data_IF_472470671414
#
_entry.id   IF_472470671414
#
_cell.length_a   1.000
_cell.length_b   1.000
_cell.length_c   1.000
_cell.angle_alpha   90.00
_cell.angle_beta   90.00
_cell.angle_gamma   90.00
#
_symmetry.space_group_name_H-M   'P 1'
#
loop_
_entity.id
_entity.type
_entity.pdbx_description
1 polymer ?
#
# COMPACT_ATOMS: atom_id res chain seq x y z
N UNK A 1 -8.00 11.70 -7.91
CA UNK A 1 -8.15 12.73 -6.40
C UNK A 1 -7.80 14.06 -6.81
N UNK A 2 -8.83 15.23 -6.03
CA UNK A 2 -8.30 16.09 -6.82
C UNK A 2 -7.92 17.18 -5.31
N UNK A 3 -7.08 17.86 -5.82
CA UNK A 3 -6.12 18.34 -4.43
C UNK A 3 -6.44 19.75 -4.56
N UNK A 4 -7.20 20.74 -3.75
CA UNK A 4 -7.46 21.89 -3.69
C UNK A 4 -6.23 22.40 -2.99
N UNK A 5 -5.12 23.34 -3.67
CA UNK A 5 -3.79 24.10 -2.59
C UNK A 5 -4.24 25.33 -2.40
N UNK A 6 -4.58 26.38 -1.09
CA UNK A 6 -4.51 27.65 -1.24
C UNK A 6 -3.28 28.25 -1.17
N UNK A 7 -2.50 28.68 -2.28
CA UNK A 7 -1.32 29.29 -1.98
C UNK A 7 -1.85 30.98 -1.58
N UNK A 8 -1.15 31.22 -0.44
CA UNK A 8 -0.58 32.57 0.08
C UNK A 8 -0.04 33.20 -0.74
N UNK A 9 0.34 34.00 -1.80
CA UNK A 9 1.39 35.10 -1.94
C UNK A 9 1.26 36.60 -0.99
N UNK A 10 2.10 36.62 -0.72
CA UNK A 10 2.32 37.53 0.34
C UNK A 10 2.00 38.76 -0.48
N UNK A 11 1.43 39.84 -0.06
CA UNK A 11 1.79 41.33 -0.53
C UNK A 11 1.78 42.13 0.37
N UNK A 12 2.88 42.80 0.14
CA UNK A 12 3.68 44.24 0.99
C UNK A 12 2.98 45.72 -0.46
N UNK A 13 2.40 45.61 0.48
CA UNK A 13 2.07 47.38 -0.51
C UNK A 13 3.30 47.56 -1.00
N UNK A 14 3.28 48.12 -2.29
CA UNK A 14 4.50 48.68 -3.09
C UNK A 14 5.14 49.87 -2.63
N UNK A 15 6.34 49.11 -2.56
CA UNK A 15 7.59 50.35 -2.11
C UNK A 15 8.30 50.03 -3.86
N UNK A 16 7.49 50.55 -4.37
CA UNK A 16 8.15 51.09 -6.10
C UNK A 16 7.98 49.93 -6.69
N UNK A 17 7.53 48.23 -6.44
CA UNK A 17 7.78 47.02 -7.49
C UNK A 17 7.06 46.60 -8.44
N UNK A 18 5.67 47.35 -8.07
CA UNK A 18 4.67 47.37 -9.17
C UNK A 18 3.43 45.82 -8.70
N UNK A 19 4.47 45.03 -7.88
CA UNK A 19 3.46 44.00 -7.85
C UNK A 19 2.65 43.79 -6.49
N UNK A 20 1.59 43.22 -7.00
CA UNK A 20 0.30 43.10 -5.32
C UNK A 20 -0.15 42.12 -5.47
N UNK A 21 0.11 41.53 -4.15
CA UNK A 21 0.07 39.98 -3.40
C UNK A 21 -1.41 39.95 -3.37
N UNK A 22 -1.94 38.65 -4.42
CA UNK A 22 -3.67 37.93 -4.32
C UNK A 22 -3.15 36.75 -4.28
N UNK A 23 -4.59 36.28 -3.14
CA UNK A 23 -4.47 34.94 -3.07
C UNK A 23 -5.14 34.30 -4.63
N UNK A 24 -5.04 33.29 -4.71
CA UNK A 24 -5.47 32.09 -5.78
C UNK A 24 -5.75 30.69 -5.25
N UNK A 25 -6.74 30.10 -5.65
CA UNK A 25 -7.05 29.40 -5.29
C UNK A 25 -7.10 28.09 -6.81
N UNK A 26 -5.67 27.09 -6.42
CA UNK A 26 -5.78 26.45 -7.63
C UNK A 26 -6.27 24.77 -7.48
N UNK A 27 -7.18 24.44 -8.01
CA UNK A 27 -7.51 23.32 -8.29
C UNK A 27 -6.73 22.59 -9.21
N UNK A 28 -5.77 21.19 -8.59
CA UNK A 28 -5.15 20.08 -9.52
C UNK A 28 -5.46 18.81 -9.58
N UNK A 29 -5.39 18.12 -10.65
CA UNK A 29 -5.59 17.09 -10.95
C UNK A 29 -5.07 15.75 -11.03
N UNK A 30 -4.46 15.33 -9.86
CA UNK A 30 -3.29 14.50 -9.30
C UNK A 30 -3.72 13.00 -10.46
N UNK A 31 -2.64 12.66 -11.20
CA UNK A 31 -3.23 11.36 -11.83
C UNK A 31 -3.06 10.16 -10.75
N UNK A 32 -3.66 9.15 -11.21
CA UNK A 32 -3.79 8.02 -10.41
C UNK A 32 -2.29 7.24 -10.89
N UNK A 33 -1.76 6.46 -9.51
CA UNK A 33 -0.32 5.80 -9.46
C UNK A 33 0.27 7.26 -9.46
N UNK A 34 0.38 7.90 -9.28
CA UNK A 34 1.90 8.79 -8.89
C UNK A 34 2.58 8.32 -7.70
N UNK A 35 3.67 8.30 -7.89
CA UNK A 35 4.76 7.73 -7.06
C UNK A 35 5.14 9.23 -5.92
N UNK A 36 5.78 8.55 -4.71
CA UNK A 36 6.72 10.22 -3.85
C UNK A 36 7.60 10.56 -4.50
N UNK A 37 7.38 10.97 -4.43
CA UNK A 37 8.58 12.26 -5.19
C UNK A 37 8.24 12.86 -6.58
N UNK A 38 6.81 12.62 -7.31
CA UNK A 38 6.71 12.71 -8.53
C UNK A 38 6.70 14.73 -8.56
N UNK A 39 6.63 15.02 -9.27
CA UNK A 39 6.86 16.36 -9.70
C UNK A 39 5.85 16.79 -10.59
N UNK A 40 5.19 17.76 -10.91
CA UNK A 40 3.74 18.38 -11.19
C UNK A 40 4.18 19.44 -11.05
N UNK A 41 4.19 20.22 -12.87
CA UNK A 41 4.66 20.87 -13.45
C UNK A 41 3.11 21.75 -13.95
N UNK A 42 3.42 23.17 -13.59
CA UNK A 42 2.02 24.40 -13.74
C UNK A 42 2.14 24.69 -14.70
N UNK A 43 2.34 24.89 -15.39
CA UNK A 43 2.66 26.08 -16.78
C UNK A 43 2.08 27.77 -16.32
N UNK A 44 3.03 28.28 -15.92
CA UNK A 44 2.05 29.90 -16.13
C UNK A 44 1.55 30.45 -14.96
N UNK A 45 1.54 28.80 -13.70
CA UNK A 45 1.16 29.40 -12.55
C UNK A 45 1.70 29.65 -11.50
N UNK A 46 2.94 29.99 -11.53
CA UNK A 46 4.23 30.72 -10.37
C UNK A 46 4.36 31.76 -10.36
N UNK A 47 4.81 32.58 -10.11
CA UNK A 47 5.11 34.16 -9.79
C UNK A 47 4.87 35.08 -10.90
N UNK A 48 4.40 36.36 -10.49
CA UNK A 48 4.04 37.29 -12.42
C UNK A 48 5.34 37.58 -12.59
N UNK A 49 5.34 37.54 -13.39
CA UNK A 49 6.34 37.98 -14.35
C UNK A 49 7.20 39.96 -13.77
N UNK A 50 8.13 40.09 -13.94
CA UNK A 50 8.19 41.48 -13.85
C UNK A 50 8.09 42.25 -15.31
N UNK A 51 7.53 43.41 -15.47
CA UNK A 51 7.73 44.46 -16.40
C UNK A 51 6.82 43.74 -17.46
N UNK A 52 6.05 42.73 -17.06
CA UNK A 52 4.88 42.71 -18.31
C UNK A 52 5.15 41.42 -18.60
N UNK A 53 6.11 40.54 -18.05
CA UNK A 53 6.49 39.25 -18.72
C UNK A 53 5.63 38.20 -18.32
N UNK A 54 5.78 36.92 -19.25
CA UNK A 54 5.23 35.66 -18.45
C UNK A 54 5.16 35.46 -17.06
N UNK A 55 4.07 35.13 -16.52
CA UNK A 55 3.95 34.13 -15.18
C UNK A 55 5.09 33.04 -15.08
N UNK A 56 5.85 32.81 -14.13
CA UNK A 56 6.55 31.62 -14.36
C UNK A 56 5.83 30.17 -13.67
N UNK A 57 6.58 29.43 -13.90
CA UNK A 57 5.87 27.72 -13.50
C UNK A 57 5.75 27.73 -11.90
N UNK A 58 4.58 27.09 -11.82
CA UNK A 58 4.29 26.72 -10.04
C UNK A 58 4.59 24.75 -10.23
N UNK A 59 5.90 24.16 -9.31
CA UNK A 59 6.13 22.79 -8.93
C UNK A 59 5.40 22.00 -7.64
N UNK A 60 4.59 21.77 -8.32
CA UNK A 60 4.36 20.63 -7.12
C UNK A 60 4.70 19.02 -6.75
N UNK A 61 5.69 18.90 -5.55
CA UNK A 61 6.35 17.40 -5.27
C UNK A 61 5.27 16.92 -4.54
N UNK A 62 4.41 15.86 -4.58
CA UNK A 62 4.20 14.80 -4.04
C UNK A 62 4.13 13.82 -2.97
N UNK A 63 3.84 13.99 -2.18
CA UNK A 63 4.63 13.60 -0.67
C UNK A 63 3.29 11.92 -0.64
N UNK A 64 3.74 11.19 -0.70
CA UNK A 64 2.87 9.33 -0.35
C UNK A 64 3.32 9.35 0.86
N UNK A 65 2.07 9.63 1.75
CA UNK A 65 2.53 8.45 3.00
C UNK A 65 2.21 6.80 2.93
N UNK A 66 3.33 6.68 3.90
CA UNK A 66 2.44 4.96 3.97
C UNK A 66 1.67 4.42 4.68
N UNK A 67 0.96 3.09 3.85
CA UNK A 67 -0.63 3.07 4.36
C UNK A 67 0.41 1.87 5.42
N UNK A 68 -0.63 1.49 6.40
CA UNK A 68 -0.79 0.46 7.86
C UNK A 68 -0.72 -0.60 7.37
N UNK A 69 -1.20 -1.21 6.46
CA UNK A 69 -1.75 -2.94 6.26
C UNK A 69 -0.69 -2.85 4.52
N UNK A 70 -0.50 -2.46 3.66
CA UNK A 70 0.14 -2.18 2.34
C UNK A 70 1.08 -1.61 2.17
N UNK A 71 2.84 -2.27 2.07
CA UNK A 71 3.77 -1.90 1.75
C UNK A 71 4.11 -1.97 0.25
N UNK A 72 3.74 -0.78 -0.62
CA UNK A 72 3.90 -0.28 -2.33
C UNK A 72 5.46 -0.44 -2.23
N UNK A 73 5.63 -1.25 -3.77
CA UNK A 73 7.12 -1.13 -4.01
C UNK A 73 6.52 -1.20 -5.98
N UNK A 74 7.02 0.59 -6.57
CA UNK A 74 6.47 0.83 -7.56
C UNK A 74 4.71 0.43 -7.81
N UNK A 75 4.37 -0.55 -9.02
CA UNK A 75 2.66 -0.66 -8.90
C UNK A 75 2.28 -1.52 -8.05
N UNK A 76 3.22 -2.76 -7.74
CA UNK A 76 2.91 -3.81 -6.65
C UNK A 76 2.55 -3.02 -5.53
N UNK A 77 1.78 -4.06 -5.49
CA UNK A 77 1.17 -3.92 -3.66
C UNK A 77 1.71 -5.45 -2.58
N UNK A 78 2.20 -4.92 -1.67
CA UNK A 78 2.70 -6.20 -0.55
C UNK A 78 1.96 -6.09 0.74
N UNK A 79 1.27 -7.02 0.93
CA UNK A 79 0.39 -7.50 2.29
C UNK A 79 1.10 -8.68 3.35
N UNK A 80 0.92 -8.64 4.58
CA UNK A 80 1.20 -9.95 5.41
C UNK A 80 0.38 -9.62 6.04
N UNK A 81 -0.36 -11.23 5.56
CA UNK A 81 -1.27 -11.61 6.11
C UNK A 81 -1.32 -13.13 7.15
N UNK A 82 -1.21 -12.64 8.54
CA UNK A 82 -1.43 -13.56 9.72
C UNK A 82 -2.59 -14.47 9.75
N UNK A 83 -2.18 -15.77 9.66
CA UNK A 83 -3.40 -16.78 9.45
C UNK A 83 -2.82 -18.06 10.64
N UNK A 84 -3.83 -18.80 11.21
CA UNK A 84 -3.83 -19.17 12.54
C UNK A 84 -3.12 -21.01 11.88
N UNK A 85 -2.22 -21.24 12.45
CA UNK A 85 -1.69 -23.08 12.47
C UNK A 85 -2.36 -23.74 11.32
N UNK A 86 -3.59 -24.02 11.94
CA UNK A 86 -4.78 -25.03 11.67
C UNK A 86 -5.24 -24.62 10.29
N UNK A 87 -5.30 -23.24 10.17
CA UNK A 87 -5.69 -22.87 8.83
C UNK A 87 -4.65 -22.90 7.90
N UNK A 88 -3.33 -22.84 8.18
CA UNK A 88 -2.29 -23.17 7.72
C UNK A 88 -1.86 -25.27 7.14
N UNK A 89 -2.47 -25.74 8.00
CA UNK A 89 -2.37 -27.00 7.96
C UNK A 89 -3.26 -27.93 7.19
N UNK A 90 -4.59 -26.98 7.58
CA UNK A 90 -6.07 -27.66 7.09
C UNK A 90 -6.02 -26.95 5.50
N UNK A 91 -5.77 -25.87 5.52
CA UNK A 91 -6.18 -25.23 3.93
C UNK A 91 -7.94 -24.22 4.62
N UNK A 92 -7.60 -22.86 3.71
CA UNK A 92 -8.69 -22.12 4.44
C UNK A 92 -9.30 -21.19 3.12
N UNK A 93 -10.09 -20.82 3.40
CA UNK A 93 -10.61 -19.60 2.46
C UNK A 93 -10.61 -18.17 3.17
N UNK A 94 -9.65 -17.51 3.39
CA UNK A 94 -9.26 -16.29 3.41
C UNK A 94 -9.97 -15.35 2.62
N UNK A 95 -10.41 -14.00 3.79
CA UNK A 95 -10.82 -12.69 2.87
C UNK A 95 -9.79 -11.72 3.38
N UNK A 96 -9.27 -11.11 2.35
CA UNK A 96 -8.15 -9.86 2.59
C UNK A 96 -9.05 -8.69 2.55
N UNK A 97 -8.50 -7.47 2.71
CA UNK A 97 -8.60 -6.31 2.00
C UNK A 97 -7.72 -6.07 0.84
N UNK A 98 -8.78 -5.22 -0.02
CA UNK A 98 -8.11 -4.41 -1.32
C UNK A 98 -7.32 -2.81 -0.93
N UNK A 99 -6.62 -2.23 -1.28
CA UNK A 99 -6.15 -0.89 -1.41
C UNK A 99 -7.58 -0.09 -1.73
N UNK A 100 -8.61 -0.77 -2.98
CA UNK A 100 -9.88 0.17 -3.31
C UNK A 100 -11.14 -0.06 -1.65
N UNK A 101 -10.78 -0.68 -0.90
CA UNK A 101 -11.58 -0.56 0.12
C UNK A 101 -12.44 -2.29 -0.05
N UNK A 102 -12.59 -2.99 -0.83
CA UNK A 102 -13.11 -3.75 -1.24
C UNK A 102 -12.24 -5.21 -0.57
N UNK A 103 -13.25 -6.29 -0.79
CA UNK A 103 -12.25 -7.49 0.44
C UNK A 103 -11.94 -8.67 -1.22
N UNK A 104 -11.05 -8.90 -1.19
CA UNK A 104 -10.34 -10.49 -1.99
C UNK A 104 -10.47 -11.72 -1.09
N UNK A 105 -10.62 -12.86 -2.09
CA UNK A 105 -10.78 -14.13 -1.83
C UNK A 105 -9.78 -14.93 -2.15
N UNK A 106 -8.91 -15.52 -1.11
CA UNK A 106 -7.56 -16.25 -1.11
C UNK A 106 -8.29 -17.76 -0.89
N UNK A 107 -7.66 -18.72 -1.61
CA UNK A 107 -7.83 -20.01 -1.16
C UNK A 107 -6.10 -20.50 -0.51
N UNK A 108 -6.00 -21.00 0.40
CA UNK A 108 -4.60 -21.13 1.05
C UNK A 108 -5.02 -22.56 1.17
N UNK A 109 -3.95 -23.43 0.13
CA UNK A 109 -3.92 -24.96 0.48
C UNK A 109 -3.53 -25.55 1.51
N UNK A 110 -4.08 -26.94 1.90
CA UNK A 110 -3.40 -27.25 2.65
C UNK A 110 -2.02 -27.51 3.08
N UNK A 111 -0.79 -27.82 4.02
CA UNK A 111 0.28 -27.47 4.30
C UNK A 111 1.06 -26.14 3.95
N UNK A 112 0.19 -25.13 3.59
CA UNK A 112 0.74 -24.19 3.27
C UNK A 112 1.91 -23.48 4.44
N UNK A 113 3.28 -23.26 3.98
CA UNK A 113 4.10 -23.05 4.83
C UNK A 113 4.27 -21.24 4.88
N UNK A 114 4.93 -21.15 6.75
CA UNK A 114 4.80 -19.17 6.51
C UNK A 114 6.03 -19.11 6.08
N UNK A 115 5.77 -17.71 5.36
CA UNK A 115 6.36 -17.11 4.20
C UNK A 115 5.73 -17.30 3.04
N UNK A 116 5.03 -17.79 2.48
CA UNK A 116 4.50 -18.13 1.58
C UNK A 116 3.79 -16.83 0.46
N UNK A 117 3.95 -16.60 -0.32
CA UNK A 117 4.16 -15.68 -1.47
C UNK A 117 2.43 -16.36 -2.11
N UNK A 118 1.28 -15.53 -2.09
CA UNK A 118 0.25 -15.43 -3.08
C UNK A 118 -0.36 -14.47 -3.87
N UNK A 119 -0.25 -14.47 -5.39
CA UNK A 119 0.02 -13.35 -6.06
C UNK A 119 -1.81 -13.21 -6.37
N UNK A 120 -2.14 -12.08 -6.36
CA UNK A 120 -3.26 -11.85 -6.88
C UNK A 120 -3.10 -10.82 -7.92
N UNK A 121 -3.73 -10.81 -9.39
CA UNK A 121 -3.69 -10.23 -10.39
C UNK A 121 -4.21 -8.74 -10.31
N UNK A 122 -3.61 -7.84 -10.89
CA UNK A 122 -5.21 -6.31 -11.08
C UNK A 122 -5.19 -5.72 -9.79
N UNK A 123 -4.75 -5.97 -8.29
CA UNK A 123 -5.52 -5.60 -7.26
C UNK A 123 -3.80 -4.83 -6.89
N UNK A 124 -3.17 -4.68 -7.10
CA UNK A 124 -2.18 -3.08 -6.90
C UNK A 124 -2.52 -1.73 -7.51
N UNK A 125 -2.19 -1.19 -7.43
CA UNK A 125 -1.49 0.04 -7.27
C UNK A 125 -2.17 0.42 -9.17
N UNK A 126 -3.09 1.20 -9.67
CA UNK A 126 -2.93 1.86 -11.20
C UNK A 126 -1.86 2.42 -11.32
N UNK A 127 -1.68 1.80 -12.88
CA UNK A 127 0.08 2.49 -13.47
C UNK A 127 -0.33 3.76 -14.08
N UNK A 128 0.84 4.60 -14.42
CA UNK A 128 0.60 6.21 -14.60
C UNK A 128 0.06 6.23 -16.03
N UNK A 129 0.22 5.43 -16.70
CA UNK A 129 -0.30 5.38 -18.16
C UNK A 129 -0.97 4.18 -18.11
N UNK A 130 -2.09 4.27 -18.90
CA UNK A 130 -3.02 3.50 -19.12
C UNK A 130 -4.37 3.19 -18.28
N UNK A 131 -4.78 2.02 -18.33
CA UNK A 131 -6.10 1.14 -17.05
C UNK A 131 -5.45 0.44 -16.23
N UNK A 132 -4.71 -0.54 -16.77
CA UNK A 132 -3.54 -1.00 -15.74
C UNK A 132 -3.40 -1.38 -14.39
N UNK A 133 -3.34 -2.28 -13.84
CA UNK A 133 -3.22 -2.40 -12.56
C UNK A 133 -2.23 -3.43 -12.50
N UNK A 134 -1.48 -2.84 -10.93
CA UNK A 134 -0.32 -3.76 -10.48
C UNK A 134 -0.75 -5.04 -9.55
N UNK A 135 0.24 -6.06 -9.32
CA UNK A 135 -0.41 -7.11 -8.44
C UNK A 135 -0.16 -6.92 -7.22
N UNK A 136 -1.29 -7.64 -6.22
CA UNK A 136 -0.98 -7.29 -4.63
C UNK A 136 -0.78 -9.04 -4.34
N UNK A 137 0.65 -9.01 -3.62
CA UNK A 137 0.98 -9.84 -2.99
C UNK A 137 1.13 -10.44 -1.59
N UNK A 138 0.10 -11.37 -1.49
CA UNK A 138 0.00 -11.80 -0.58
C UNK A 138 0.83 -12.69 0.71
N UNK A 139 2.03 -12.51 1.43
CA UNK A 139 2.51 -12.90 2.06
C UNK A 139 2.16 -13.98 3.24
N UNK A 140 1.92 -15.02 3.64
CA UNK A 140 0.85 -15.81 5.08
C UNK A 140 2.17 -15.89 5.63
N UNK A 141 1.71 -15.20 6.81
CA UNK A 141 2.59 -15.95 8.13
C UNK A 141 1.58 -16.62 9.20
N UNK A 142 2.31 -18.06 9.35
CA UNK A 142 1.92 -18.73 10.16
C UNK A 142 1.52 -17.84 11.85
N UNK A 143 0.89 -18.04 12.15
CA UNK A 143 0.74 -17.50 14.11
C UNK A 143 0.52 -18.52 14.88
N UNK A 144 1.42 -18.54 15.83
CA UNK A 144 1.50 -19.97 16.84
C UNK A 144 0.47 -19.04 17.96
N UNK A 145 -0.29 -19.85 18.24
CA UNK A 145 -1.28 -19.52 19.88
C UNK A 145 -0.77 -19.57 20.97
N UNK A 146 -0.79 -18.18 21.57
CA UNK A 146 0.24 -18.03 22.52
C UNK A 146 -0.75 -18.17 23.93
N UNK A 147 -2.06 -18.41 23.54
CA UNK A 147 -3.32 -18.75 24.87
C UNK A 147 -4.39 -19.78 24.49
N UNK A 148 -4.23 -20.93 25.38
CA UNK A 148 -4.77 -21.96 24.42
C UNK A 148 -5.89 -22.59 25.75
N UNK A 149 -6.89 -22.58 25.51
CA UNK A 149 -7.62 -22.76 26.41
C UNK A 149 -7.43 -25.12 27.15
N UNK A 150 -8.29 -25.65 28.24
CA UNK A 150 -8.13 -26.97 28.19
C UNK A 150 -7.75 -27.74 26.88
N UNK A 151 -9.05 -27.50 26.13
CA UNK A 151 -9.71 -28.43 25.29
C UNK A 151 -8.27 -28.05 23.98
N UNK A 152 -8.06 -27.07 23.35
CA UNK A 152 -6.84 -27.04 22.32
C UNK A 152 -5.56 -27.16 22.73
N UNK A 153 -5.49 -27.57 23.86
CA UNK A 153 -4.02 -28.16 24.80
C UNK A 153 -3.83 -29.63 24.45
N UNK A 154 -4.93 -30.48 25.04
CA UNK A 154 -5.68 -31.48 24.32
C UNK A 154 -5.26 -32.22 23.26
N UNK A 155 -6.33 -31.16 22.54
CA UNK A 155 -6.18 -31.61 20.94
C UNK A 155 -5.01 -31.44 20.37
N UNK A 156 -3.81 -30.79 20.89
CA UNK A 156 -2.81 -30.35 20.49
C UNK A 156 -1.81 -31.37 21.27
N UNK A 157 -1.78 -32.14 21.99
CA UNK A 157 -1.10 -33.12 22.79
C UNK A 157 -1.01 -34.40 22.17
N UNK A 158 -2.32 -34.54 21.86
CA UNK A 158 -2.83 -35.56 20.88
C UNK A 158 -2.23 -35.51 19.52
N UNK A 159 -2.63 -34.26 19.06
CA UNK A 159 -2.01 -34.41 17.64
C UNK A 159 -0.26 -34.47 17.33
N UNK A 160 0.50 -33.82 18.43
CA UNK A 160 1.83 -34.00 18.70
C UNK A 160 2.21 -35.94 19.07
N UNK A 161 1.09 -36.50 19.60
CA UNK A 161 1.40 -38.03 19.63
C UNK A 161 1.00 -38.50 18.18
N UNK A 162 0.30 -38.19 17.54
CA UNK A 162 0.09 -39.07 15.98
C UNK A 162 1.29 -38.34 15.26
N UNK A 163 1.70 -37.01 15.24
CA UNK A 163 2.65 -36.83 14.53
C UNK A 163 3.91 -37.97 14.29
N UNK A 164 4.11 -37.58 12.76
CA UNK A 164 5.19 -39.08 12.35
C UNK A 164 6.13 -37.88 11.40
N UNK A 165 7.27 -38.88 11.32
CA UNK A 165 7.71 -37.88 9.83
C UNK A 165 7.65 -37.26 8.38
N UNK A 166 6.53 -38.00 8.09
CA UNK A 166 5.89 -37.13 7.04
C UNK A 166 5.11 -35.86 6.96
N UNK A 167 4.67 -35.64 8.44
CA UNK A 167 4.12 -34.60 8.73
C UNK A 167 5.06 -32.99 8.40
N UNK A 168 6.07 -33.59 9.12
CA UNK A 168 7.02 -32.49 9.10
C UNK A 168 8.46 -33.22 8.13
N UNK A 169 8.32 -32.81 7.08
CA UNK A 169 9.72 -33.16 6.14
C UNK A 169 11.12 -32.88 6.42
N UNK A 170 10.89 -31.56 6.78
CA UNK A 170 11.59 -30.38 7.18
C UNK A 170 12.25 -31.21 8.39
N UNK A 171 11.78 -31.03 9.42
CA UNK A 171 12.35 -31.62 10.83
C UNK A 171 13.18 -32.95 10.26
N UNK A 172 12.97 -33.33 9.83
CA UNK A 172 13.85 -35.01 9.23
C UNK A 172 15.56 -34.84 9.09
N UNK A 173 15.16 -33.68 8.21
CA UNK A 173 16.64 -33.23 7.81
C UNK A 173 17.71 -32.83 8.66
N UNK A 174 17.69 -32.78 9.93
CA UNK A 174 17.69 -32.48 11.58
C UNK A 174 17.91 -33.29 12.45
N UNK A 175 17.78 -34.13 12.32
CA UNK A 175 17.20 -35.16 13.37
C UNK A 175 17.40 -36.57 12.32
#
# INVERSE_FOLDING_TARGET
ISASLVGSEMCIRDRGTGKKQTTKRLSVTIPKGVDDGTRIRLSGKGEAGSRGASNGDLYLFINVNSHELFKRSEENLFFECPISIADAALGAEIKIPTIDGGKAKIKIPAGTQSGKQFRLREKGMPLMRGNDYGDLYVQVNTEVPVSLNKEQKELLEKFREIENEKSNPSIKKFF
#
